data_IF_914604367166
#
_entry.id   IF_914604367166
#
_cell.length_a   1.000
_cell.length_b   1.000
_cell.length_c   1.000
_cell.angle_alpha   90.00
_cell.angle_beta   90.00
_cell.angle_gamma   90.00
#
_symmetry.space_group_name_H-M   'P 1'
#
loop_
_entity.id
_entity.type
_entity.pdbx_description
1 polymer ?
#
# COMPACT_ATOMS: atom_id res chain seq x y z
N UNK A 1 7.00 -5.12 -3.17
CA UNK A 1 6.57 -5.99 -2.66
C UNK A 1 7.33 -6.67 -1.24
N UNK A 2 7.30 -6.65 -0.15
CA UNK A 2 8.56 -7.12 0.69
C UNK A 2 7.63 -9.03 1.01
N UNK A 3 6.98 -9.24 0.82
CA UNK A 3 6.02 -10.88 0.98
C UNK A 3 5.60 -11.10 -0.51
N UNK A 4 7.03 -11.71 -1.44
CA UNK A 4 6.54 -12.35 -2.99
C UNK A 4 5.35 -13.21 -2.70
N UNK A 5 4.96 -14.48 -2.07
CA UNK A 5 4.33 -15.33 -1.94
C UNK A 5 3.31 -14.56 -1.81
N UNK A 6 3.34 -13.84 -0.50
CA UNK A 6 1.54 -13.42 -0.53
C UNK A 6 0.91 -12.78 -1.73
N UNK A 7 1.99 -11.41 -2.49
CA UNK A 7 0.94 -10.55 -2.92
C UNK A 7 0.92 -10.87 -4.35
N UNK A 8 1.76 -11.86 -4.65
CA UNK A 8 2.17 -12.48 -5.92
C UNK A 8 0.93 -12.42 -6.64
N UNK A 9 0.25 -11.71 -8.05
CA UNK A 9 -0.98 -12.08 -8.39
C UNK A 9 -2.32 -11.60 -7.76
N UNK A 10 -1.72 -10.84 -6.80
CA UNK A 10 -2.77 -10.30 -5.59
C UNK A 10 -2.92 -8.49 -5.88
N UNK A 11 -3.99 -8.48 -5.33
CA UNK A 11 -4.26 -6.95 -5.15
C UNK A 11 -3.87 -6.60 -3.46
N UNK A 12 -3.30 -5.69 -3.20
CA UNK A 12 -2.71 -5.35 -1.81
C UNK A 12 -3.88 -4.34 -1.42
N UNK A 13 -4.33 -4.69 -0.10
CA UNK A 13 -5.08 -3.56 0.71
C UNK A 13 -5.18 -3.45 2.13
N UNK A 14 -4.21 -2.01 1.89
CA UNK A 14 -3.66 -1.65 3.12
C UNK A 14 -4.15 -1.69 4.10
N UNK A 15 -4.09 -2.03 5.27
CA UNK A 15 -5.00 -2.13 6.70
C UNK A 15 -4.21 -0.69 7.66
N UNK A 16 -2.79 -0.57 7.57
CA UNK A 16 -2.28 -0.15 8.26
C UNK A 16 -1.06 0.71 7.42
N UNK A 17 -0.64 1.81 7.79
CA UNK A 17 0.72 2.55 6.87
C UNK A 17 1.45 2.89 7.90
N UNK A 18 2.85 2.28 8.26
CA UNK A 18 4.21 2.52 8.77
C UNK A 18 4.41 4.07 8.06
N UNK A 19 4.52 4.82 9.25
CA UNK A 19 4.80 6.36 8.61
C UNK A 19 5.82 6.63 8.70
N UNK A 20 6.91 6.41 7.91
CA UNK A 20 8.18 6.39 7.32
C UNK A 20 8.57 7.51 6.38
N UNK A 21 8.24 8.10 6.78
CA UNK A 21 7.81 9.90 6.11
C UNK A 21 7.33 11.14 6.55
N UNK A 22 7.37 12.33 6.47
CA UNK A 22 7.55 13.49 6.98
C UNK A 22 6.24 14.20 6.46
N UNK A 23 5.72 13.81 5.71
CA UNK A 23 4.13 14.13 5.10
C UNK A 23 3.06 14.57 6.16
N UNK A 24 2.84 12.95 7.13
CA UNK A 24 1.39 12.59 7.44
C UNK A 24 2.13 13.24 8.91
N UNK A 25 3.00 13.94 9.15
CA UNK A 25 3.07 13.94 10.60
C UNK A 25 2.76 15.78 10.74
N UNK A 26 2.51 16.48 9.35
CA UNK A 26 1.72 17.94 10.16
C UNK A 26 0.18 17.88 9.80
N UNK A 27 -0.36 16.70 9.38
CA UNK A 27 -1.90 16.19 9.70
C UNK A 27 -2.48 15.69 10.41
N UNK A 28 -1.80 14.66 11.03
CA UNK A 28 -1.72 13.79 12.27
C UNK A 28 -1.31 13.45 13.15
N UNK A 29 -1.49 13.14 14.38
CA UNK A 29 -0.88 12.91 15.49
C UNK A 29 0.41 11.99 15.28
N UNK A 30 1.63 12.80 16.29
CA UNK A 30 2.38 11.49 16.35
C UNK A 30 2.56 10.36 16.54
N UNK A 31 2.42 9.25 15.30
CA UNK A 31 2.46 7.22 16.03
C UNK A 31 3.05 6.80 15.33
N UNK A 32 3.29 5.65 15.43
CA UNK A 32 4.27 5.00 13.66
C UNK A 32 3.35 4.39 12.76
N UNK A 33 2.54 4.19 13.09
CA UNK A 33 1.29 3.85 11.92
C UNK A 33 0.18 4.58 12.36
N UNK A 34 -0.37 5.05 10.60
CA UNK A 34 -1.78 5.38 10.49
C UNK A 34 -2.75 4.33 9.79
N UNK A 35 -3.94 4.18 10.25
CA UNK A 35 -4.88 3.28 10.07
C UNK A 35 -5.29 3.56 8.76
N UNK A 36 -5.56 2.63 7.99
CA UNK A 36 -6.16 2.82 6.26
C UNK A 36 -7.53 2.62 6.44
N UNK A 37 -8.51 3.66 6.39
CA UNK A 37 -9.99 4.08 6.33
C UNK A 37 -10.43 2.98 5.15
N UNK A 38 -11.56 2.11 5.37
CA UNK A 38 -12.56 1.79 3.70
C UNK A 38 -11.63 0.74 3.71
N UNK A 39 -10.74 -0.11 4.24
CA UNK A 39 -9.88 -1.08 3.80
C UNK A 39 -11.16 -2.45 3.15
N UNK A 40 -11.84 -2.38 4.60
CA UNK A 40 -13.07 -3.39 4.65
C UNK A 40 -13.98 -3.25 3.54
N UNK A 41 -15.03 -2.33 3.09
CA UNK A 41 -15.31 -2.21 2.38
C UNK A 41 -15.43 -2.24 1.10
N UNK A 42 -13.56 -1.76 0.68
CA UNK A 42 -12.66 -2.35 -0.41
C UNK A 42 -12.54 -3.84 -0.86
N UNK A 43 -12.42 -4.19 0.64
CA UNK A 43 -12.21 -5.73 0.40
C UNK A 43 -13.87 -6.43 -0.22
N UNK A 44 -14.92 -6.18 0.47
CA UNK A 44 -16.31 -6.57 0.29
C UNK A 44 -16.34 -6.25 -1.19
N UNK A 45 -15.97 -5.18 -1.72
CA UNK A 45 -15.95 -5.24 -3.32
C UNK A 45 -15.11 -5.95 -4.09
N UNK A 46 -13.71 -6.21 -3.74
CA UNK A 46 -13.26 -7.12 -4.09
C UNK A 46 -13.70 -8.78 -4.15
N UNK A 47 -14.09 -9.29 -2.97
CA UNK A 47 -14.77 -10.51 -2.73
C UNK A 47 -15.66 -10.93 -3.88
N UNK A 48 -17.03 -9.64 -3.78
CA UNK A 48 -17.85 -9.67 -4.80
C UNK A 48 -17.66 -10.25 -6.17
N UNK A 49 -16.19 -9.10 -6.90
CA UNK A 49 -16.11 -9.51 -7.95
C UNK A 49 -14.90 -10.48 -8.51
N UNK A 50 -14.64 -11.48 -7.15
CA UNK A 50 -13.95 -12.81 -7.09
C UNK A 50 -12.45 -12.14 -7.51
N UNK A 51 -11.93 -10.70 -7.31
CA UNK A 51 -10.82 -10.35 -7.59
C UNK A 51 -10.45 -10.78 -6.69
N UNK A 52 -8.84 -11.45 -7.06
CA UNK A 52 -7.53 -11.70 -5.92
C UNK A 52 -6.99 -10.88 -5.03
N UNK A 53 -7.16 -10.93 -3.70
CA UNK A 53 -6.49 -9.77 -2.50
C UNK A 53 -5.58 -10.21 -1.65
N UNK A 54 -4.84 -9.26 -1.15
CA UNK A 54 -4.44 -9.73 0.40
C UNK A 54 -4.48 -8.54 1.20
N UNK A 55 -4.41 -8.77 2.29
CA UNK A 55 -4.92 -7.43 3.43
C UNK A 55 -3.44 -7.60 4.16
N UNK A 56 -3.20 -6.35 4.44
CA UNK A 56 -1.83 -6.13 4.96
C UNK A 56 -1.47 -4.71 5.21
N UNK A 57 -0.45 -4.59 6.49
CA UNK A 57 0.06 -3.47 6.88
C UNK A 57 1.36 -2.98 5.61
N UNK A 58 1.34 -1.56 5.56
CA UNK A 58 2.59 -1.30 4.08
C UNK A 58 3.63 -0.56 5.14
N UNK A 59 4.72 -0.23 4.52
CA UNK A 59 5.43 0.82 4.96
C UNK A 59 5.61 2.06 3.59
N UNK A 60 5.18 3.34 4.46
CA UNK A 60 5.41 4.41 3.76
C UNK A 60 6.63 5.07 4.15
N UNK A 61 7.15 5.48 3.04
CA UNK A 61 8.74 5.79 3.09
C UNK A 61 9.03 6.98 2.06
N UNK A 62 9.86 7.86 2.56
CA UNK A 62 10.18 9.30 1.67
C UNK A 62 11.22 8.82 0.55
N UNK A 63 11.98 7.72 0.73
CA UNK A 63 13.36 7.55 0.35
C UNK A 63 13.69 6.13 0.08
N UNK A 64 13.58 5.48 -1.46
CA UNK A 64 13.76 4.60 -1.90
C UNK A 64 15.66 3.67 -0.93
N UNK A 65 16.34 5.16 -1.10
CA UNK A 65 17.63 4.67 0.04
C UNK A 65 17.37 4.75 1.40
N UNK A 66 16.06 4.72 2.03
CA UNK A 66 15.66 3.92 3.17
C UNK A 66 15.54 3.13 3.47
N UNK A 67 15.47 1.94 2.49
CA UNK A 67 14.92 0.73 2.09
C UNK A 67 16.17 -0.36 2.39
N UNK A 68 16.83 -0.33 3.91
CA UNK A 68 17.96 -0.65 4.13
C UNK A 68 17.46 -2.53 4.68
N UNK A 69 18.26 -3.38 4.04
CA UNK A 69 18.38 -4.74 4.93
C UNK A 69 17.56 -4.76 6.10
N UNK A 70 18.18 -3.34 6.85
CA UNK A 70 18.09 -3.90 8.45
C UNK A 70 16.28 -3.33 9.20
N UNK A 71 15.76 -2.26 7.77
CA UNK A 71 14.51 -1.67 7.68
C UNK A 71 13.60 -2.86 6.98
N UNK A 72 13.98 -3.48 6.06
CA UNK A 72 12.61 -3.92 5.57
C UNK A 72 12.93 -5.33 6.32
N UNK A 73 13.80 -5.70 7.09
CA UNK A 73 13.67 -7.38 7.77
C UNK A 73 12.56 -6.70 9.10
N UNK A 74 12.85 -5.35 9.84
CA UNK A 74 12.34 -4.61 11.11
C UNK A 74 10.73 -4.79 10.33
N UNK A 75 10.33 -3.71 9.24
CA UNK A 75 9.13 -4.13 8.77
C UNK A 75 8.21 -5.17 8.52
N UNK A 76 8.71 -5.70 7.51
CA UNK A 76 8.47 -7.59 7.60
C UNK A 76 8.17 -8.33 9.36
N UNK A 77 8.63 -7.73 10.51
CA UNK A 77 8.79 -8.51 11.52
C UNK A 77 7.40 -7.88 11.88
N UNK A 78 6.82 -6.30 11.93
CA UNK A 78 5.71 -5.58 12.36
C UNK A 78 4.59 -6.41 11.53
N UNK A 79 5.00 -7.14 10.64
CA UNK A 79 4.04 -7.32 9.59
C UNK A 79 3.49 -6.58 8.39
N UNK A 80 4.68 -5.92 7.72
CA UNK A 80 3.91 -5.18 6.59
C UNK A 80 4.67 -6.08 5.44
N UNK A 81 3.30 -6.02 4.30
CA UNK A 81 3.62 -7.58 2.96
C UNK A 81 4.30 -6.32 2.05
N UNK A 82 4.00 -5.08 1.88
CA UNK A 82 4.88 -3.88 1.01
C UNK A 82 5.19 -3.26 1.37
N UNK A 83 5.96 -1.69 0.41
CA UNK A 83 6.37 -0.40 0.65
C UNK A 83 6.31 0.36 -0.38
N UNK A 84 5.49 1.51 -0.06
CA UNK A 84 5.16 2.39 -0.73
C UNK A 84 5.70 3.95 -0.31
N UNK A 85 4.89 4.54 -1.56
CA UNK A 85 5.84 6.00 -1.07
C UNK A 85 4.54 7.47 -0.60
N UNK A 86 3.26 6.89 -0.64
CA UNK A 86 2.35 8.33 -0.51
C UNK A 86 1.56 7.85 0.91
N UNK A 87 1.08 6.83 0.77
CA UNK A 87 -0.40 6.40 1.54
C UNK A 87 -0.25 7.07 2.88
N UNK A 88 0.57 6.80 3.57
CA UNK A 88 0.50 7.27 4.99
C UNK A 88 0.02 8.92 4.90
N UNK A 89 0.63 9.81 4.48
CA UNK A 89 0.42 11.03 3.78
C UNK A 89 -0.66 11.59 3.39
N UNK A 90 -1.10 10.59 2.17
CA UNK A 90 -2.58 10.67 1.63
C UNK A 90 -3.52 10.18 2.66
N UNK A 91 -3.91 9.43 3.53
CA UNK A 91 -4.60 8.94 4.56
C UNK A 91 -4.61 10.07 5.51
N UNK A 92 -3.57 10.41 5.72
CA UNK A 92 -3.41 11.83 7.22
C UNK A 92 -4.12 13.09 6.65
N UNK A 93 -3.68 13.55 5.21
CA UNK A 93 -4.36 14.58 4.43
C UNK A 93 -6.40 14.33 4.33
N UNK A 94 -6.19 13.37 4.16
CA UNK A 94 -7.81 12.74 3.57
C UNK A 94 -8.42 13.26 5.28
N UNK A 95 -8.47 12.41 6.46
CA UNK A 95 -8.24 12.58 7.63
C UNK A 95 -9.03 13.89 7.70
N UNK A 96 -7.90 14.77 7.63
CA UNK A 96 -7.56 15.77 8.47
C UNK A 96 -8.87 16.52 7.71
N UNK A 97 -9.12 16.72 6.48
CA UNK A 97 -9.99 17.07 5.34
C UNK A 97 -11.59 16.60 5.36
N UNK A 98 -11.14 15.26 6.15
CA UNK A 98 -12.89 14.76 6.17
C UNK A 98 -13.23 14.06 4.50
N UNK A 99 -12.08 13.82 3.73
CA UNK A 99 -12.21 12.72 2.32
C UNK A 99 -12.43 11.24 3.20
N UNK A 100 -12.68 10.90 2.01
CA UNK A 100 -12.90 9.28 1.70
C UNK A 100 -11.71 8.96 0.93
N UNK A 101 -10.90 8.07 1.60
CA UNK A 101 -9.36 7.55 0.52
C UNK A 101 -9.81 6.16 0.27
N UNK A 102 -10.07 5.27 -0.81
CA UNK A 102 -10.02 4.15 -0.81
C UNK A 102 -8.59 3.45 -1.97
N UNK A 103 -8.01 3.08 -1.55
CA UNK A 103 -6.91 2.66 -1.91
C UNK A 103 -6.61 1.14 -1.76
N UNK A 104 -5.69 1.14 -3.02
CA UNK A 104 -5.13 -0.45 -3.36
C UNK A 104 -4.21 -0.01 -4.12
N UNK A 105 -3.37 -1.11 -3.73
CA UNK A 105 -1.57 -1.56 -4.46
C UNK A 105 -1.08 -2.73 -5.61
N UNK A 106 -0.89 -2.97 -6.60
CA UNK A 106 -0.29 -3.76 -6.87
C UNK A 106 0.77 -3.77 -6.74
N UNK A 107 2.00 -5.21 -6.68
CA UNK A 107 3.17 -5.10 -6.74
C UNK A 107 4.28 -5.39 -7.83
N UNK A 108 4.72 -4.26 -8.12
CA UNK A 108 5.69 -3.69 -8.82
C UNK A 108 7.01 -4.13 -9.02
N UNK A 109 7.51 -4.53 -7.61
CA UNK A 109 8.99 -4.73 -7.62
C UNK A 109 8.79 -5.59 -6.20
N UNK A 110 9.55 -6.19 -6.20
CA UNK A 110 10.50 -7.58 -5.02
C UNK A 110 11.27 -6.97 -4.10
N UNK A 111 10.87 -6.59 -3.21
CA UNK A 111 12.31 -6.49 -2.08
C UNK A 111 12.77 -7.96 -1.37
N UNK A 112 14.20 -8.76 -1.82
CA UNK A 112 14.36 -9.59 -1.37
C UNK A 112 15.57 -9.46 -0.80
N UNK A 113 16.25 -10.13 0.52
CA UNK A 113 17.34 -9.56 1.30
C UNK A 113 18.66 -9.32 0.45
N UNK A 114 19.07 -7.82 0.08
CA UNK A 114 19.87 -7.21 -0.29
C UNK A 114 19.79 -7.52 -2.00
N UNK A 115 18.78 -7.60 -2.43
CA UNK A 115 18.67 -7.41 -3.91
C UNK A 115 16.98 -7.06 -4.44
N UNK A 116 16.65 -6.28 -5.54
CA UNK A 116 15.59 -5.82 -6.41
C UNK A 116 15.29 -6.80 -7.47
N UNK A 117 14.09 -7.48 -7.36
CA UNK A 117 13.59 -8.30 -8.57
C UNK A 117 12.62 -6.81 -8.91
N UNK A 118 12.82 -6.48 -10.17
CA UNK A 118 11.64 -5.63 -10.74
C UNK A 118 11.37 -5.84 -12.13
N UNK A 119 11.14 -7.37 -12.68
CA UNK A 119 10.63 -7.95 -13.75
C UNK A 119 9.10 -7.40 -13.79
N UNK A 120 8.20 -7.26 -12.56
CA UNK A 120 6.96 -6.90 -12.57
C UNK A 120 6.64 -5.13 -12.59
N UNK A 121 7.58 -4.28 -12.75
CA UNK A 121 7.99 -2.87 -12.57
C UNK A 121 7.01 -2.02 -13.75
N UNK A 122 7.43 -2.46 -15.20
CA UNK A 122 7.04 -2.43 -16.27
C UNK A 122 5.08 -2.50 -16.54
N UNK A 123 5.08 -4.02 -16.28
CA UNK A 123 3.11 -4.44 -15.99
C UNK A 123 2.79 -3.37 -15.32
N UNK A 124 3.47 -3.48 -14.02
CA UNK A 124 2.65 -3.11 -12.76
C UNK A 124 2.18 -1.32 -13.09
N UNK A 125 2.95 -0.42 -14.01
CA UNK A 125 2.99 0.95 -14.01
C UNK A 125 2.24 1.58 -15.11
N UNK A 126 2.00 0.36 -16.37
CA UNK A 126 1.03 0.89 -17.58
C UNK A 126 0.07 0.03 -17.93
N UNK A 127 -0.41 -0.32 -16.59
CA UNK A 127 -1.80 -0.99 -16.63
C UNK A 127 -3.14 -0.05 -16.67
N UNK A 128 -3.60 0.39 -17.94
CA UNK A 128 -5.45 0.51 -17.94
C UNK A 128 -6.00 0.04 -16.82
N UNK A 129 -5.68 -1.35 -16.68
CA UNK A 129 -7.48 -2.25 -16.34
C UNK A 129 -7.44 -1.53 -14.48
N UNK A 130 -6.03 -1.13 -13.97
CA UNK A 130 -5.77 -0.37 -12.64
C UNK A 130 -6.64 0.97 -12.75
N UNK A 131 -6.66 1.77 -13.55
CA UNK A 131 -7.37 3.34 -13.81
C UNK A 131 -9.06 2.80 -13.90
N UNK A 132 -9.59 1.39 -14.94
CA UNK A 132 -10.54 1.50 -14.73
C UNK A 132 -11.39 0.31 -13.77
N UNK A 133 -10.84 0.21 -12.73
CA UNK A 133 -10.36 -0.68 -11.24
C UNK A 133 -11.32 0.55 -10.67
N UNK A 134 -10.25 1.30 -10.76
CA UNK A 134 -10.77 2.38 -9.98
C UNK A 134 -11.35 3.46 -9.83
N UNK A 135 -11.87 3.75 -11.20
CA UNK A 135 -13.02 4.51 -12.03
C UNK A 135 -14.45 3.39 -11.18
N UNK A 136 -14.67 2.09 -11.46
CA UNK A 136 -15.40 0.97 -10.86
C UNK A 136 -15.84 1.28 -9.51
N UNK A 137 -14.48 1.24 -8.58
CA UNK A 137 -14.68 1.42 -7.26
C UNK A 137 -15.09 2.85 -6.83
N UNK A 138 -15.20 3.98 -7.61
CA UNK A 138 -15.40 5.46 -7.04
C UNK A 138 -17.04 5.95 -7.34
N UNK A 139 -16.90 4.62 -8.56
CA UNK A 139 -18.39 4.69 -9.09
C UNK A 139 -19.73 3.64 -7.70
N UNK A 140 -19.41 3.21 -7.06
CA UNK A 140 -20.02 2.17 -5.96
C UNK A 140 -19.96 2.70 -4.62
N UNK A 141 -19.08 3.21 -4.41
CA UNK A 141 -19.06 4.16 -3.01
C UNK A 141 -19.81 5.63 -2.91
#
# INVERSE_FOLDING_TARGET
>A
SLEKEATDGKFILPTEAYRGEGLSYYFAEPQDYIKIKNTDKLAEFFKERKLPYVQGRVWTTDSMLRETVNLVRKRKEEGCIAVEMELAGVQAISDFYGFELYDFLVAGDVLIEGNYETDGLSAANHDLDKLFLALQIAKSV
#
